data_IF_150541988946
#
_entry.id   IF_150541988946
#
_cell.length_a   1.000
_cell.length_b   1.000
_cell.length_c   1.000
_cell.angle_alpha   90.00
_cell.angle_beta   90.00
_cell.angle_gamma   90.00
#
_symmetry.space_group_name_H-M   'P 1'
#
loop_
_entity.id
_entity.type
_entity.pdbx_description
1 polymer ?
#
# COMPACT_ATOMS: atom_id res chain seq x y z
N UNK A 1 -16.18 44.88 63.45
CA UNK A 1 -16.06 43.69 63.65
C UNK A 1 -16.16 42.95 61.76
N UNK A 2 -15.37 42.86 61.24
CA UNK A 2 -14.51 41.43 61.31
C UNK A 2 -15.22 40.96 59.94
N UNK A 3 -14.22 40.80 58.79
CA UNK A 3 -14.03 39.38 58.23
C UNK A 3 -14.66 38.72 57.08
N UNK A 4 -14.79 38.73 55.58
CA UNK A 4 -14.74 37.36 54.68
C UNK A 4 -15.62 36.69 53.88
N UNK A 5 -15.77 37.02 52.90
CA UNK A 5 -15.28 35.50 51.99
C UNK A 5 -15.92 35.54 50.85
N UNK A 6 -15.56 36.24 49.43
CA UNK A 6 -14.37 35.42 48.37
C UNK A 6 -15.58 34.14 47.89
N UNK A 7 -15.80 33.87 46.60
CA UNK A 7 -17.06 33.16 46.16
C UNK A 7 -17.09 33.49 44.43
N UNK A 8 -15.94 33.51 44.30
CA UNK A 8 -15.38 33.26 42.58
C UNK A 8 -16.58 32.18 41.47
N UNK A 9 -17.34 32.99 40.55
CA UNK A 9 -18.18 32.90 39.83
C UNK A 9 -16.68 33.46 38.05
N UNK A 10 -16.42 32.40 37.87
CA UNK A 10 -15.93 32.73 36.42
C UNK A 10 -16.87 32.33 35.43
N UNK A 11 -17.61 33.09 34.42
CA UNK A 11 -18.02 32.68 33.07
C UNK A 11 -17.57 33.31 31.79
N UNK A 12 -16.85 31.94 31.35
CA UNK A 12 -16.65 32.22 29.55
C UNK A 12 -16.84 33.32 28.93
N UNK A 13 -16.21 34.36 28.02
CA UNK A 13 -16.65 33.55 26.28
C UNK A 13 -15.64 34.66 25.81
N UNK A 14 -13.95 33.79 25.87
CA UNK A 14 -13.35 34.99 24.70
C UNK A 14 -13.46 34.02 23.21
N UNK A 15 -14.12 34.56 22.45
CA UNK A 15 -14.23 34.45 20.81
C UNK A 15 -12.70 34.28 20.21
N UNK A 16 -12.37 33.29 20.31
CA UNK A 16 -10.96 32.74 18.69
C UNK A 16 -11.17 33.83 17.63
N UNK A 17 -11.03 34.26 17.29
CA UNK A 17 -10.51 34.87 16.04
C UNK A 17 -9.28 34.53 15.18
N UNK A 18 -9.83 32.87 14.40
CA UNK A 18 -8.78 32.26 13.63
C UNK A 18 -9.38 33.37 12.67
N UNK A 19 -8.17 33.84 11.84
CA UNK A 19 -7.96 34.56 10.42
C UNK A 19 -7.27 33.38 9.86
N UNK A 20 -8.22 32.78 9.18
CA UNK A 20 -7.81 32.14 8.02
C UNK A 20 -7.12 32.85 7.05
N UNK A 21 -6.29 32.72 6.85
CA UNK A 21 -5.17 33.10 5.61
C UNK A 21 -5.33 31.85 4.64
N UNK A 22 -6.34 32.27 3.93
CA UNK A 22 -6.36 31.56 2.03
C UNK A 22 -5.40 31.44 1.95
N UNK A 23 -4.50 31.08 1.79
CA UNK A 23 -3.12 30.42 0.93
C UNK A 23 -3.81 29.61 0.07
N UNK A 24 -4.61 30.21 -1.34
CA UNK A 24 -5.10 30.14 -2.51
C UNK A 24 -4.15 29.50 -2.71
N UNK A 25 -3.53 28.02 -2.58
CA UNK A 25 -3.47 26.88 -3.59
C UNK A 25 -4.05 26.82 -4.96
N UNK A 26 -3.20 27.84 -5.74
CA UNK A 26 -3.77 27.74 -6.91
C UNK A 26 -3.69 25.97 -7.86
N UNK A 27 -4.86 25.58 -8.06
CA UNK A 27 -4.54 24.22 -8.40
C UNK A 27 -3.69 24.73 -9.76
N UNK A 28 -2.59 24.11 -9.52
CA UNK A 28 -1.81 23.75 -11.34
C UNK A 28 -2.39 23.00 -11.99
N UNK A 29 -3.04 23.05 -12.36
CA UNK A 29 -3.52 22.20 -13.52
C UNK A 29 -2.70 22.40 -15.19
N UNK A 30 -1.16 22.21 -14.72
CA UNK A 30 -0.15 22.09 -15.59
C UNK A 30 0.24 20.72 -15.44
N UNK A 31 -0.48 19.42 -15.27
CA UNK A 31 0.68 18.27 -15.03
C UNK A 31 0.41 17.58 -16.79
N UNK A 32 1.27 18.26 -17.83
CA UNK A 32 1.08 17.66 -18.75
C UNK A 32 2.48 16.65 -18.91
N UNK A 33 1.84 15.21 -18.72
CA UNK A 33 2.81 14.13 -18.13
C UNK A 33 4.28 14.08 -19.10
N UNK A 34 5.20 14.21 -18.20
CA UNK A 34 6.66 14.20 -18.34
C UNK A 34 6.59 12.75 -19.59
N UNK A 35 6.86 13.08 -20.90
CA UNK A 35 6.78 11.73 -21.71
C UNK A 35 8.36 11.30 -21.77
N UNK A 36 8.18 10.11 -21.06
CA UNK A 36 10.00 9.36 -21.39
C UNK A 36 10.31 9.01 -22.83
N UNK A 37 11.04 9.86 -23.32
CA UNK A 37 11.62 9.00 -24.90
C UNK A 37 13.17 8.50 -24.55
N UNK A 38 13.35 7.72 -25.26
CA UNK A 38 14.25 6.55 -25.44
C UNK A 38 15.39 7.35 -25.36
N UNK A 39 15.92 8.13 -24.78
CA UNK A 39 17.83 9.08 -24.74
C UNK A 39 18.35 8.40 -24.58
N UNK A 40 19.48 7.75 -25.93
CA UNK A 40 20.41 7.28 -26.36
C UNK A 40 21.57 7.40 -25.04
N UNK A 41 21.63 5.99 -24.14
CA UNK A 41 22.85 6.32 -23.79
C UNK A 41 23.99 7.24 -22.92
N UNK A 42 23.70 7.70 -22.04
CA UNK A 42 24.87 7.79 -20.56
C UNK A 42 24.60 7.23 -19.64
N UNK A 43 24.61 6.21 -19.47
CA UNK A 43 24.25 5.76 -18.07
C UNK A 43 25.77 5.96 -16.89
N UNK A 44 24.78 6.55 -15.77
CA UNK A 44 26.07 6.00 -14.68
C UNK A 44 25.87 4.65 -14.41
N UNK A 45 27.06 4.03 -14.10
CA UNK A 45 27.64 2.93 -14.78
C UNK A 45 27.40 1.66 -13.46
N UNK A 46 26.20 2.03 -12.64
CA UNK A 46 26.24 0.84 -11.78
C UNK A 46 24.89 0.43 -12.01
N UNK A 47 24.17 0.68 -12.77
CA UNK A 47 22.43 0.62 -13.12
C UNK A 47 21.46 0.84 -11.68
N UNK A 48 21.83 1.74 -11.27
CA UNK A 48 21.18 2.31 -9.91
C UNK A 48 20.38 3.78 -10.35
N UNK A 49 19.11 3.69 -10.05
CA UNK A 49 18.55 5.40 -9.86
C UNK A 49 18.25 5.79 -8.38
N UNK A 50 18.53 7.26 -8.24
CA UNK A 50 17.90 8.03 -7.20
C UNK A 50 16.56 8.55 -7.46
N UNK A 51 15.72 8.63 -6.12
CA UNK A 51 14.52 9.35 -6.29
C UNK A 51 14.37 10.78 -7.64
N UNK A 52 15.48 11.72 -7.41
CA UNK A 52 15.57 12.80 -8.50
C UNK A 52 15.85 12.22 -10.09
N UNK A 53 16.82 10.90 -10.51
CA UNK A 53 16.60 10.35 -11.84
C UNK A 53 15.16 9.45 -12.21
N UNK A 54 14.05 9.67 -11.28
CA UNK A 54 12.93 9.02 -11.43
C UNK A 54 12.07 10.25 -12.03
N UNK A 55 12.30 11.16 -11.39
CA UNK A 55 11.63 12.69 -11.66
C UNK A 55 12.25 13.12 -13.04
N UNK A 56 13.58 13.09 -13.01
CA UNK A 56 13.71 13.49 -14.35
C UNK A 56 13.64 12.75 -15.70
N UNK A 57 13.03 11.56 -15.46
CA UNK A 57 12.61 10.22 -16.41
C UNK A 57 13.47 9.40 -16.73
N UNK A 58 14.95 9.42 -16.51
CA UNK A 58 16.27 8.63 -16.41
C UNK A 58 16.00 7.21 -16.17
N UNK A 59 14.68 6.59 -15.79
CA UNK A 59 14.45 5.41 -15.78
C UNK A 59 14.39 5.09 -17.18
N UNK A 60 14.17 3.80 -17.60
CA UNK A 60 14.39 3.15 -19.25
C UNK A 60 13.86 1.97 -19.06
N UNK A 61 12.76 1.87 -20.01
CA UNK A 61 12.07 0.26 -19.89
C UNK A 61 12.67 -0.38 -20.65
N UNK A 62 12.75 -1.25 -20.11
CA UNK A 62 13.26 -2.94 -21.27
C UNK A 62 12.22 -3.52 -21.62
N UNK A 63 11.63 -3.56 -22.90
CA UNK A 63 10.75 -4.43 -23.46
C UNK A 63 11.15 -5.80 -23.30
N UNK A 64 12.09 -6.23 -23.40
CA UNK A 64 13.13 -7.39 -23.27
C UNK A 64 12.26 -8.02 -21.66
N UNK A 65 12.19 -7.12 -20.56
CA UNK A 65 11.56 -8.60 -19.54
C UNK A 65 10.14 -8.62 -19.53
N UNK A 66 10.43 -10.03 -18.88
CA UNK A 66 9.09 -10.62 -18.83
C UNK A 66 8.47 -10.67 -17.95
N UNK A 67 6.94 -10.69 -17.06
CA UNK A 67 6.66 -10.69 -15.73
C UNK A 67 7.22 -12.46 -15.32
N UNK A 68 7.64 -12.41 -14.30
CA UNK A 68 8.21 -13.18 -13.09
C UNK A 68 6.91 -14.16 -12.76
N UNK A 69 6.92 -15.42 -12.62
CA UNK A 69 5.88 -16.39 -12.00
C UNK A 69 5.64 -15.51 -10.49
N UNK A 70 4.41 -15.68 -10.24
CA UNK A 70 4.18 -15.55 -8.96
C UNK A 70 4.94 -15.88 -7.16
N UNK A 71 5.61 -17.04 -7.93
CA UNK A 71 5.66 -17.95 -6.53
C UNK A 71 7.62 -17.11 -6.49
N UNK A 72 8.42 -16.53 -7.25
CA UNK A 72 9.17 -15.49 -7.33
C UNK A 72 8.79 -14.58 -6.58
N UNK A 73 7.81 -13.58 -6.36
CA UNK A 73 7.06 -12.32 -6.27
C UNK A 73 7.74 -12.10 -4.63
N UNK A 74 8.28 -13.25 -3.98
CA UNK A 74 8.55 -13.20 -2.45
C UNK A 74 10.31 -12.48 -2.73
N UNK A 75 10.90 -12.93 -3.76
CA UNK A 75 12.24 -12.76 -3.64
C UNK A 75 12.51 -11.31 -4.27
N UNK A 76 11.64 -10.71 -4.89
CA UNK A 76 11.60 -8.80 -5.35
C UNK A 76 10.48 -8.36 -4.40
N UNK A 77 10.06 -8.69 -3.71
CA UNK A 77 8.56 -7.59 -3.40
C UNK A 77 8.46 -8.20 -2.02
N UNK A 78 8.97 -9.14 -1.34
CA UNK A 78 8.53 -9.20 0.15
C UNK A 78 8.70 -8.53 1.22
N UNK A 79 9.21 -7.44 1.07
CA UNK A 79 9.76 -6.19 1.81
C UNK A 79 8.69 -4.89 1.05
N UNK A 80 7.95 -5.41 0.05
CA UNK A 80 7.37 -3.94 -0.43
C UNK A 80 5.86 -4.12 -0.14
N UNK A 81 5.30 -2.64 0.06
CA UNK A 81 3.91 -2.40 0.51
C UNK A 81 3.28 -2.19 -1.02
N UNK A 82 2.09 -2.16 -1.06
CA UNK A 82 1.39 -2.05 -2.61
C UNK A 82 0.55 -0.73 -2.19
N UNK A 83 0.36 0.11 -3.36
CA UNK A 83 -0.51 1.04 -3.60
C UNK A 83 -1.17 0.67 -4.60
N UNK A 84 -2.39 0.62 -4.84
CA UNK A 84 -3.42 0.63 -6.41
C UNK A 84 -3.09 -0.50 -6.97
N UNK A 85 -2.31 -1.49 -6.35
CA UNK A 85 -1.78 -3.01 -6.72
C UNK A 85 -0.41 -2.77 -7.62
N UNK A 86 0.14 -1.48 -7.04
CA UNK A 86 1.97 -1.15 -7.89
C UNK A 86 2.64 -1.47 -6.40
N UNK A 87 3.95 -1.78 -6.25
CA UNK A 87 5.04 -2.00 -5.28
C UNK A 87 5.37 -0.51 -4.93
N UNK A 88 5.30 -0.05 -3.59
CA UNK A 88 6.33 1.03 -3.20
C UNK A 88 7.87 1.06 -3.26
N UNK A 89 8.93 1.45 -3.92
CA UNK A 89 9.85 1.99 -3.25
C UNK A 89 10.18 3.12 -2.66
N UNK A 90 10.73 2.76 -1.29
CA UNK A 90 10.86 4.21 -0.01
C UNK A 90 12.31 4.03 0.00
N UNK A 91 12.89 5.24 -0.72
CA UNK A 91 14.35 6.04 -0.72
C UNK A 91 13.96 7.03 0.58
N UNK A 92 15.37 6.63 0.88
CA UNK A 92 16.08 7.70 2.45
C UNK A 92 16.22 9.24 1.31
N UNK A 93 16.42 10.31 2.58
CA UNK A 93 17.64 11.39 1.65
C UNK A 93 18.74 11.53 1.92
N UNK A 94 19.46 11.78 0.97
CA UNK A 94 20.87 11.67 0.80
C UNK A 94 21.60 10.22 0.06
N UNK A 95 21.22 9.43 -0.17
CA UNK A 95 21.85 8.70 -0.92
C UNK A 95 21.52 7.15 -1.55
N UNK A 96 20.20 7.05 -1.13
CA UNK A 96 18.96 5.35 -1.39
C UNK A 96 19.37 5.83 -3.01
N UNK A 97 19.82 4.35 -3.37
CA UNK A 97 19.46 4.19 -4.66
C UNK A 97 18.98 2.85 -5.18
N UNK A 98 17.97 2.41 -6.10
CA UNK A 98 17.03 1.64 -6.24
C UNK A 98 17.61 0.85 -7.43
N UNK A 99 18.16 -0.32 -7.81
CA UNK A 99 18.81 -1.51 -8.76
C UNK A 99 18.12 -0.88 -9.64
N UNK A 100 17.72 -0.92 -11.16
CA UNK A 100 17.36 -0.38 -12.22
C UNK A 100 16.75 -1.91 -12.40
N UNK A 101 17.37 -3.01 -12.45
CA UNK A 101 16.69 -4.26 -12.54
C UNK A 101 15.48 -4.49 -11.72
N UNK A 102 14.96 -3.91 -10.52
CA UNK A 102 13.90 -4.20 -10.03
C UNK A 102 12.85 -3.52 -10.46
N UNK A 103 13.37 -2.16 -10.84
CA UNK A 103 12.16 -1.12 -11.29
C UNK A 103 11.49 -1.50 -12.46
N UNK A 104 12.49 -1.77 -13.88
CA UNK A 104 12.52 -3.38 -14.82
C UNK A 104 11.16 -4.24 -14.31
N UNK A 105 11.23 -5.20 -13.38
CA UNK A 105 10.54 -6.16 -13.15
C UNK A 105 9.51 -5.99 -12.91
N UNK A 106 8.94 -4.68 -11.48
CA UNK A 106 7.91 -4.33 -11.06
C UNK A 106 7.28 -3.45 -12.50
N UNK A 107 7.53 -2.73 -13.49
CA UNK A 107 6.96 -2.42 -14.45
C UNK A 107 6.88 -4.14 -15.41
N UNK A 108 7.38 -5.35 -15.46
CA UNK A 108 6.88 -6.11 -15.87
C UNK A 108 5.92 -7.03 -15.69
N UNK A 109 5.84 -6.88 -14.12
CA UNK A 109 5.13 -7.77 -13.09
C UNK A 109 3.41 -6.99 -12.61
N UNK A 110 3.43 -5.65 -13.13
CA UNK A 110 2.58 -4.58 -12.15
C UNK A 110 2.06 -3.72 -13.13
N UNK A 111 3.01 -3.55 -14.45
CA UNK A 111 2.95 -2.80 -15.26
C UNK A 111 3.10 -0.83 -14.94
N UNK A 112 4.11 -1.22 -13.40
CA UNK A 112 3.94 0.25 -12.62
C UNK A 112 4.79 0.37 -11.50
N UNK A 113 5.06 1.16 -10.38
CA UNK A 113 5.86 1.36 -9.62
C UNK A 113 5.41 2.87 -8.87
N UNK A 114 5.35 2.52 -7.47
CA UNK A 114 5.82 3.65 -7.01
C UNK A 114 7.29 4.23 -5.95
N UNK A 115 7.70 5.53 -6.05
CA UNK A 115 8.44 5.79 -5.85
C UNK A 115 8.12 7.05 -4.32
N UNK A 116 8.73 6.59 -2.83
CA UNK A 116 8.47 7.39 -2.03
C UNK A 116 9.93 8.03 -1.58
N UNK A 117 10.15 9.12 -1.43
CA UNK A 117 11.45 9.93 -1.04
C UNK A 117 10.63 10.42 0.47
N UNK A 118 11.08 9.16 1.24
CA UNK A 118 11.20 10.22 3.05
C UNK A 118 12.22 10.47 2.99
N UNK A 119 11.15 12.21 3.02
CA UNK A 119 12.21 13.18 3.38
C UNK A 119 12.76 12.95 5.38
N UNK A 120 13.99 13.80 5.42
CA UNK A 120 14.03 13.70 6.94
C UNK A 120 13.55 15.20 7.02
N UNK A 121 12.23 15.90 6.29
CA UNK A 121 11.54 17.00 6.37
C UNK A 121 9.73 16.42 6.54
N UNK A 122 9.29 17.11 6.62
CA UNK A 122 7.90 17.26 6.94
C UNK A 122 6.96 17.25 5.36
N UNK A 123 7.55 17.10 4.65
CA UNK A 123 6.91 16.80 2.97
C UNK A 123 6.99 15.83 1.98
N UNK A 124 6.56 14.64 2.33
CA UNK A 124 6.40 13.61 1.60
C UNK A 124 6.38 13.37 0.19
N UNK A 125 7.38 13.26 -0.60
CA UNK A 125 7.28 12.96 -1.53
C UNK A 125 6.73 12.05 -2.79
N UNK A 126 5.95 11.37 -3.18
CA UNK A 126 6.00 10.42 -3.97
C UNK A 126 5.99 10.72 -5.55
N UNK A 127 6.42 9.70 -6.20
CA UNK A 127 6.47 9.58 -7.73
C UNK A 127 6.06 8.05 -8.13
N UNK A 128 4.89 8.36 -9.05
CA UNK A 128 4.59 7.13 -10.06
C UNK A 128 4.29 7.04 -11.11
N UNK A 129 5.06 5.78 -11.60
CA UNK A 129 5.83 5.63 -13.15
C UNK A 129 4.78 4.68 -13.52
N UNK A 130 4.28 5.02 -14.46
CA UNK A 130 2.73 3.36 -14.88
C UNK A 130 3.04 3.69 -16.39
N UNK A 131 2.70 2.36 -17.17
CA UNK A 131 2.67 2.34 -18.28
C UNK A 131 1.53 2.88 -19.07
N UNK A 132 1.69 4.09 -20.30
CA UNK A 132 0.75 4.11 -21.03
C UNK A 132 -0.53 3.31 -21.18
N UNK A 133 -1.68 3.60 -20.70
CA UNK A 133 -2.77 2.85 -21.61
C UNK A 133 -3.18 2.66 -23.04
N UNK A 134 -2.40 3.12 -23.66
CA UNK A 134 -2.40 3.40 -25.58
C UNK A 134 -1.43 3.20 -26.13
N UNK A 135 -0.47 2.75 -25.32
CA UNK A 135 1.27 2.95 -26.19
C UNK A 135 2.03 2.23 -24.40
N UNK A 136 2.45 1.02 -24.73
CA UNK A 136 3.20 -0.10 -23.96
C UNK A 136 4.57 0.50 -24.28
N UNK A 137 4.74 0.90 -24.99
CA UNK A 137 6.51 1.79 -25.08
C UNK A 137 6.65 2.97 -23.96
N UNK A 138 5.51 3.73 -23.55
CA UNK A 138 5.48 4.79 -23.05
C UNK A 138 4.88 4.60 -21.66
N UNK A 139 5.68 5.65 -21.01
CA UNK A 139 5.68 5.73 -19.16
C UNK A 139 5.07 6.76 -18.75
N UNK A 140 4.06 7.00 -17.86
CA UNK A 140 3.69 7.99 -17.80
C UNK A 140 4.25 8.23 -15.68
N UNK A 141 4.77 9.27 -15.83
CA UNK A 141 5.76 10.16 -14.84
C UNK A 141 4.97 10.72 -13.93
N UNK A 142 4.02 10.68 -12.74
CA UNK A 142 3.04 11.53 -11.95
C UNK A 142 3.66 11.83 -10.63
N UNK A 143 4.11 13.01 -10.39
CA UNK A 143 4.22 13.68 -9.03
C UNK A 143 2.91 13.91 -7.83
N UNK A 144 3.07 13.27 -7.14
CA UNK A 144 2.18 14.38 -5.99
C UNK A 144 1.37 13.49 -5.86
N UNK A 145 0.72 12.23 -6.10
CA UNK A 145 -0.61 12.07 -6.80
C UNK A 145 -0.92 11.96 -4.76
N UNK A 146 -2.13 12.45 -4.56
CA UNK A 146 -2.79 12.63 -3.09
C UNK A 146 -3.25 11.37 -2.54
N UNK A 147 -3.72 10.47 -3.76
CA UNK A 147 -4.57 9.40 -3.46
C UNK A 147 -3.17 7.98 -2.77
N UNK A 148 -1.98 8.45 -3.62
CA UNK A 148 -1.13 7.55 -3.08
C UNK A 148 -0.67 7.90 -1.06
N UNK A 149 -0.29 9.18 -1.51
CA UNK A 149 0.00 9.72 -0.52
C UNK A 149 -0.88 9.09 0.94
N UNK A 150 -2.05 9.33 0.70
CA UNK A 150 -3.17 9.16 1.79
C UNK A 150 -3.30 7.31 1.91
N UNK A 151 -3.02 6.73 0.89
CA UNK A 151 -3.12 5.13 1.19
C UNK A 151 -1.45 4.62 2.03
N UNK A 152 -0.50 5.36 1.77
CA UNK A 152 0.69 5.24 2.31
C UNK A 152 0.44 5.69 3.64
N UNK A 153 0.26 6.42 4.11
CA UNK A 153 -0.27 7.34 5.38
C UNK A 153 -1.26 5.93 6.37
N UNK A 154 -2.03 5.78 5.66
CA UNK A 154 -2.88 4.17 6.38
C UNK A 154 -2.11 3.27 6.53
N UNK A 155 -0.76 2.73 5.70
CA UNK A 155 -0.17 1.20 5.82
C UNK A 155 0.82 1.78 7.04
N UNK A 156 1.43 3.17 7.15
CA UNK A 156 1.95 3.77 8.15
C UNK A 156 1.45 3.41 9.55
N UNK A 157 0.11 4.22 9.96
CA UNK A 157 -0.43 4.26 10.98
C UNK A 157 -0.98 2.56 11.25
N UNK A 158 -0.89 1.46 10.09
CA UNK A 158 -1.56 -0.26 10.29
C UNK A 158 0.26 -0.41 11.21
N UNK A 159 1.14 -0.10 10.51
CA UNK A 159 2.74 -0.09 11.05
C UNK A 159 2.73 -0.17 12.32
N UNK A 160 2.05 1.36 12.91
CA UNK A 160 2.53 1.98 14.00
C UNK A 160 1.64 0.72 14.95
N UNK A 161 0.30 0.63 14.56
CA UNK A 161 -0.32 -0.02 15.75
C UNK A 161 -0.29 -1.77 15.77
N UNK A 162 0.00 -2.58 14.12
CA UNK A 162 -0.09 -3.74 14.34
C UNK A 162 1.26 -4.83 14.04
N UNK A 163 2.21 -3.29 13.42
CA UNK A 163 3.50 -4.11 13.19
C UNK A 163 3.67 -4.18 11.55
N UNK A 164 5.16 -3.85 11.23
CA UNK A 164 5.52 -3.99 9.35
C UNK A 164 5.07 -5.02 8.98
N UNK A 165 4.72 -6.38 9.35
CA UNK A 165 4.55 -7.49 9.09
C UNK A 165 3.23 -7.13 8.83
N UNK A 166 1.96 -6.69 9.79
CA UNK A 166 0.72 -6.93 9.41
C UNK A 166 0.16 -5.81 8.50
N UNK A 167 1.28 -4.53 8.57
CA UNK A 167 0.91 -3.76 7.21
C UNK A 167 1.28 -4.23 5.73
N UNK A 168 2.47 -5.38 5.97
CA UNK A 168 3.13 -5.74 4.59
C UNK A 168 1.91 -7.12 4.27
N UNK A 169 1.18 -7.65 5.20
CA UNK A 169 0.32 -8.87 4.93
C UNK A 169 -1.21 -7.84 4.09
N UNK A 170 -1.42 -6.84 4.89
CA UNK A 170 -2.64 -5.86 4.66
C UNK A 170 -2.73 -5.47 3.02
N UNK A 171 -1.22 -4.91 3.06
CA UNK A 171 -0.85 -4.09 1.44
C UNK A 171 0.51 -4.51 0.65
N UNK A 172 0.15 -5.87 0.82
CA UNK A 172 1.31 -6.29 0.07
C UNK A 172 0.70 -7.01 -1.08
N UNK A 173 1.28 -7.67 -2.01
CA UNK A 173 0.90 -7.95 -3.06
C UNK A 173 -0.25 -9.11 -3.05
N UNK A 174 -1.16 -8.79 -3.98
CA UNK A 174 -2.03 -10.23 -3.33
C UNK A 174 -1.94 -11.35 -3.84
N UNK A 175 -3.38 -12.09 -3.19
CA UNK A 175 -3.19 -13.45 -3.19
C UNK A 175 -3.39 -14.46 -4.45
N UNK A 176 -2.47 -15.44 -4.58
CA UNK A 176 -3.41 -16.51 -5.78
C UNK A 176 -4.47 -16.47 -6.33
N UNK A 177 -4.67 -15.82 -7.51
CA UNK A 177 -6.40 -16.15 -7.57
C UNK A 177 -6.87 -17.57 -7.74
N UNK A 178 -8.29 -17.95 -7.30
CA UNK A 178 -8.64 -19.64 -7.44
C UNK A 178 -9.03 -19.46 -8.80
N UNK A 179 -8.84 -20.53 -9.38
CA UNK A 179 -9.34 -21.13 -10.61
C UNK A 179 -10.05 -21.75 -10.83
N UNK A 180 -11.44 -21.71 -11.43
CA UNK A 180 -12.45 -22.41 -11.22
C UNK A 180 -12.05 -24.10 -11.53
N UNK A 181 -12.28 -25.05 -10.94
CA UNK A 181 -12.01 -26.43 -11.82
C UNK A 181 -12.82 -26.55 -12.86
N UNK A 182 -12.15 -27.24 -14.08
CA UNK A 182 -12.58 -27.77 -15.52
C UNK A 182 -14.05 -27.95 -15.77
N UNK A 183 -14.72 -27.22 -16.38
CA UNK A 183 -15.93 -27.56 -16.67
C UNK A 183 -16.13 -29.22 -17.01
N UNK A 184 -16.32 -30.25 -15.78
CA UNK A 184 -16.83 -31.58 -16.03
C UNK A 184 -16.44 -32.20 -14.64
N UNK A 185 -16.03 -31.70 -13.85
CA UNK A 185 -15.59 -32.38 -12.54
C UNK A 185 -16.33 -31.88 -11.42
N UNK A 186 -17.22 -31.00 -11.72
CA UNK A 186 -18.51 -30.54 -10.60
C UNK A 186 -18.49 -31.22 -9.35
N UNK A 187 -18.71 -32.71 -9.39
CA UNK A 187 -19.05 -33.84 -8.28
C UNK A 187 -17.75 -33.98 -7.53
N UNK A 188 -16.25 -33.70 -7.62
CA UNK A 188 -15.42 -33.74 -7.00
C UNK A 188 -14.86 -32.64 -6.23
N UNK A 189 -15.66 -31.19 -6.89
CA UNK A 189 -15.13 -30.09 -6.29
C UNK A 189 -15.88 -29.63 -4.62
N UNK A 190 -16.84 -30.74 -4.54
CA UNK A 190 -17.56 -30.62 -3.18
C UNK A 190 -16.64 -31.50 -2.29
N UNK A 191 -16.20 -32.29 -2.26
CA UNK A 191 -14.97 -33.57 -1.51
C UNK A 191 -13.73 -32.56 -1.45
N UNK A 192 -13.50 -31.57 -2.14
CA UNK A 192 -12.29 -31.14 -1.92
C UNK A 192 -12.05 -29.84 -0.95
N UNK A 193 -11.19 -29.82 -0.09
CA UNK A 193 -10.79 -29.05 0.57
C UNK A 193 -10.45 -27.43 0.09
N UNK A 194 -11.06 -27.43 -1.21
CA UNK A 194 -10.49 -25.98 -1.67
C UNK A 194 -11.16 -24.68 -0.93
N UNK A 195 -10.17 -23.87 -1.09
CA UNK A 195 -10.56 -22.75 -0.19
C UNK A 195 -11.68 -21.96 -1.01
N UNK A 196 -12.69 -21.81 0.11
CA UNK A 196 -14.24 -21.38 -0.18
C UNK A 196 -14.41 -20.10 -1.22
N UNK A 197 -14.97 -20.77 -2.15
CA UNK A 197 -15.29 -19.54 -3.36
C UNK A 197 -15.85 -18.48 -2.99
N UNK A 198 -16.15 -18.13 -1.83
CA UNK A 198 -16.64 -16.81 -1.19
C UNK A 198 -15.34 -16.14 -0.17
N UNK A 199 -15.39 -14.99 -0.35
CA UNK A 199 -14.24 -14.66 0.97
C UNK A 199 -14.75 -14.83 2.09
N UNK A 200 -14.12 -14.60 2.99
CA UNK A 200 -14.33 -15.15 4.45
C UNK A 200 -15.63 -14.28 4.98
N UNK A 201 -16.63 -14.61 5.94
CA UNK A 201 -17.34 -13.15 6.68
C UNK A 201 -15.87 -12.50 7.70
N UNK A 202 -16.28 -11.36 8.13
CA UNK A 202 -15.52 -10.74 9.17
C UNK A 202 -15.61 -10.50 10.17
N UNK A 203 -17.26 -11.16 10.47
CA UNK A 203 -17.54 -12.01 12.08
C UNK A 203 -16.52 -12.80 12.16
N UNK A 204 -16.57 -14.06 11.11
CA UNK A 204 -15.84 -15.41 11.69
C UNK A 204 -13.83 -14.48 11.73
N UNK A 205 -13.78 -14.33 10.82
CA UNK A 205 -11.80 -13.25 10.60
C UNK A 205 -11.78 -12.70 11.95
N UNK A 206 -12.64 -11.90 12.78
CA UNK A 206 -12.09 -11.01 14.08
C UNK A 206 -12.42 -11.77 15.15
N UNK A 207 -13.33 -13.43 14.85
CA UNK A 207 -13.61 -14.55 16.13
C UNK A 207 -12.26 -15.16 15.84
N UNK A 208 -11.72 -15.29 15.47
CA UNK A 208 -10.66 -16.27 14.79
C UNK A 208 -9.08 -16.08 15.78
N UNK A 209 -8.37 -16.92 15.72
CA UNK A 209 -6.98 -16.53 16.87
C UNK A 209 -6.07 -15.72 15.79
N UNK A 210 -5.36 -14.67 16.49
CA UNK A 210 -4.38 -13.89 15.85
C UNK A 210 -3.31 -14.54 15.35
N UNK A 211 -2.46 -13.87 14.58
CA UNK A 211 -1.15 -14.27 14.36
C UNK A 211 -0.27 -13.76 15.32
N UNK A 212 0.65 -14.28 15.89
CA UNK A 212 1.86 -14.33 16.40
C UNK A 212 2.56 -12.96 15.76
N UNK A 213 2.88 -12.15 16.55
CA UNK A 213 3.58 -10.87 16.38
C UNK A 213 4.88 -11.26 16.01
N UNK A 214 5.45 -12.23 15.97
CA UNK A 214 6.65 -12.87 16.09
C UNK A 214 7.23 -13.71 14.58
N UNK A 215 5.82 -13.75 14.39
CA UNK A 215 5.55 -14.85 13.12
C UNK A 215 6.15 -14.12 11.83
N UNK A 216 7.04 -14.55 11.26
CA UNK A 216 8.03 -14.02 10.02
C UNK A 216 6.68 -13.97 8.60
N UNK A 217 6.89 -12.76 7.89
CA UNK A 217 6.53 -12.50 7.15
C UNK A 217 6.30 -13.97 5.90
N UNK A 218 7.28 -14.99 5.66
CA UNK A 218 7.17 -15.77 4.80
C UNK A 218 6.58 -16.97 5.75
N UNK A 219 6.45 -16.66 6.93
CA UNK A 219 4.90 -17.72 7.04
C UNK A 219 3.94 -17.06 7.08
N UNK A 220 3.47 -15.92 7.23
CA UNK A 220 2.18 -15.06 7.31
C UNK A 220 1.66 -14.81 5.89
N UNK A 221 2.36 -14.73 4.77
CA UNK A 221 2.09 -14.89 3.35
C UNK A 221 1.62 -15.99 2.49
N UNK A 222 2.09 -17.11 3.68
CA UNK A 222 1.95 -18.56 2.64
C UNK A 222 -0.01 -18.78 3.39
N UNK A 223 0.54 -18.95 4.96
CA UNK A 223 -1.08 -18.47 5.48
C UNK A 223 -2.10 -17.60 4.95
N UNK A 224 -1.84 -16.35 4.96
CA UNK A 224 -3.27 -15.76 4.29
C UNK A 224 -3.71 -16.33 3.47
N UNK A 225 -2.36 -16.43 1.59
CA UNK A 225 -2.68 -17.69 0.43
C UNK A 225 -3.47 -18.70 0.76
N UNK A 226 -3.01 -19.66 1.48
CA UNK A 226 -3.79 -20.82 1.72
C UNK A 226 -5.41 -20.44 2.66
N UNK A 227 -4.98 -19.74 3.90
CA UNK A 227 -6.50 -19.64 4.85
C UNK A 227 -7.41 -18.82 4.13
N UNK A 228 -7.13 -17.99 2.75
CA UNK A 228 -7.85 -16.49 2.55
C UNK A 228 -8.28 -15.91 3.60
N UNK A 229 -7.73 -15.90 4.64
CA UNK A 229 -7.59 -14.32 5.90
C UNK A 229 -6.58 -15.07 7.38
N UNK A 230 -6.32 -13.60 7.95
CA UNK A 230 -5.24 -13.51 8.71
C UNK A 230 -6.01 -12.36 10.08
N UNK A 231 -5.73 -12.93 11.30
CA UNK A 231 -6.13 -11.81 11.72
C UNK A 231 -4.93 -11.41 12.68
N UNK A 232 -4.73 -10.07 12.99
CA UNK A 232 -3.58 -9.57 14.14
C UNK A 232 -4.32 -8.38 15.12
N UNK A 233 -3.96 -8.18 16.45
CA UNK A 233 -3.84 -7.71 17.28
C UNK A 233 -2.89 -6.89 17.47
N UNK A 234 -3.17 -5.43 18.05
CA UNK A 234 -2.03 -4.82 18.47
C UNK A 234 -1.52 -4.89 19.96
N UNK A 235 -0.50 -4.33 20.45
CA UNK A 235 0.59 -4.49 21.48
C UNK A 235 -0.64 -4.65 22.67
N UNK A 236 -1.58 -3.67 22.71
CA UNK A 236 -2.37 -3.15 24.16
C UNK A 236 -3.73 -4.22 23.93
N UNK A 237 -4.18 -4.95 22.60
CA UNK A 237 -5.09 -5.71 22.44
C UNK A 237 -6.65 -5.29 22.37
N UNK A 238 -6.50 -4.12 22.04
CA UNK A 238 -7.80 -3.00 22.15
C UNK A 238 -7.98 -3.16 20.61
N UNK A 239 -7.30 -3.19 19.62
CA UNK A 239 -7.53 -3.15 18.39
C UNK A 239 -7.34 -4.45 17.66
N UNK A 240 -7.98 -4.75 16.63
CA UNK A 240 -7.75 -6.27 15.97
C UNK A 240 -8.11 -5.97 14.34
N UNK A 241 -6.90 -5.86 13.27
CA UNK A 241 -7.01 -5.94 12.13
C UNK A 241 -6.84 -7.25 11.37
N UNK A 242 -8.09 -7.33 10.77
CA UNK A 242 -8.30 -8.43 10.08
C UNK A 242 -8.33 -8.38 8.62
N UNK A 243 -7.27 -9.09 7.83
CA UNK A 243 -6.97 -9.16 6.13
C UNK A 243 -7.70 -10.89 5.68
N UNK A 244 -8.43 -10.51 4.48
CA UNK A 244 -8.79 -11.21 3.69
C UNK A 244 -8.77 -11.16 2.39
N UNK A 245 -8.23 -12.28 1.69
CA UNK A 245 -8.16 -12.47 0.11
C UNK A 245 -9.59 -12.48 -0.63
N UNK A 246 -9.94 -12.41 -1.67
CA UNK A 246 -11.11 -12.09 -2.51
C UNK A 246 -10.70 -13.70 -3.02
N UNK A 247 -11.67 -14.23 -4.06
CA UNK A 247 -11.49 -15.12 -4.99
C UNK A 247 -10.56 -14.18 -6.50
N UNK A 248 -10.65 -13.37 -6.41
CA UNK A 248 -10.06 -13.10 -7.46
C UNK A 248 -8.53 -12.66 -7.32
N UNK A 249 -8.34 -13.20 -6.19
CA UNK A 249 -6.82 -12.65 -5.24
C UNK A 249 -6.63 -11.15 -4.79
N UNK A 250 -7.88 -10.33 -4.44
CA UNK A 250 -7.50 -8.77 -4.30
C UNK A 250 -7.18 -9.11 -2.59
N UNK A 251 -6.58 -8.39 -2.05
CA UNK A 251 -6.90 -8.05 -0.79
C UNK A 251 -7.69 -7.17 0.15
N UNK A 252 -8.67 -7.68 0.75
CA UNK A 252 -9.67 -6.58 1.98
C UNK A 252 -8.83 -6.37 3.37
N UNK A 253 -9.43 -5.52 3.96
CA UNK A 253 -8.94 -5.50 5.19
C UNK A 253 -10.07 -4.75 6.12
N UNK A 254 -9.96 -4.79 7.61
CA UNK A 254 -11.25 -4.20 8.41
C UNK A 254 -10.49 -3.96 10.21
N UNK A 255 -10.84 -2.96 9.93
CA UNK A 255 -10.00 -2.38 11.52
C UNK A 255 -11.07 -2.17 12.68
N UNK A 256 -11.46 -3.28 13.50
CA UNK A 256 -12.26 -3.37 14.93
C UNK A 256 -11.29 -2.74 16.33
N UNK A 257 -12.19 -1.87 16.77
CA UNK A 257 -11.56 -1.44 18.23
C UNK A 257 -12.88 -1.31 19.13
N UNK A 258 -12.91 -2.32 19.97
CA UNK A 258 -13.81 -2.64 21.09
C UNK A 258 -15.56 -2.90 20.54
N UNK A 259 -14.71 -3.86 19.18
CA UNK A 259 -15.78 -4.68 18.69
C UNK A 259 -16.70 -3.80 17.96
N UNK A 260 -16.99 -2.62 17.38
CA UNK A 260 -16.76 -1.93 16.68
C UNK A 260 -15.75 -1.61 15.33
N UNK A 261 -16.46 -1.74 13.84
CA UNK A 261 -15.47 -1.40 12.65
C UNK A 261 -14.96 0.33 12.82
N UNK A 262 -13.81 0.67 12.93
CA UNK A 262 -13.41 1.67 12.54
C UNK A 262 -12.92 2.15 11.22
N UNK A 263 -12.50 1.59 10.92
CA UNK A 263 -11.90 1.45 9.26
C UNK A 263 -12.34 0.16 8.95
N UNK A 264 -12.70 0.02 7.05
CA UNK A 264 -13.08 -0.82 6.29
C UNK A 264 -12.11 -0.58 4.84
N UNK A 265 -11.29 -1.19 4.19
CA UNK A 265 -10.52 -1.08 2.79
C UNK A 265 -11.64 -2.26 2.52
N UNK A 266 -11.64 -2.39 1.06
CA UNK A 266 -12.55 -2.71 0.21
C UNK A 266 -11.89 -2.27 -1.27
N UNK A 267 -11.46 -3.30 -1.49
CA UNK A 267 -10.66 -3.66 -2.93
C UNK A 267 -11.70 -3.08 -3.48
N UNK A 268 -11.14 -1.82 -4.46
CA UNK A 268 -12.09 -0.89 -5.52
C UNK A 268 -12.12 -2.11 -6.95
N UNK A 269 -13.24 -2.04 -7.27
CA UNK A 269 -13.67 -2.88 -8.33
C UNK A 269 -12.88 -2.24 -9.59
N UNK A 270 -12.17 -2.04 -10.32
CA UNK A 270 -11.60 -1.72 -11.19
C UNK A 270 -12.46 -2.96 -12.79
N UNK A 271 -13.27 -1.70 -13.00
CA UNK A 271 -14.06 -2.60 -14.03
C UNK A 271 -12.89 -2.11 -15.77
#
# INVERSE_FOLDING_TARGET
MLFRSQGTRLLLVSLAFVAVARAVVRPSHADLGKRMEEASSRGRGDGSLTYNDLIEGRFQHDPGYKPSDQGFWTHFYRNKEFVNGLPVYKLETGGSVIHDFNLRQAVADFGGFHAQLKPSTDEERVVTIVRYPNNEDLFVVKEGDQSVTKQLNRIESIQHHFGRKAALTAYGWNAPKLTPPPPGTAEEAEASSTPTRKAPDWRRIHSSGAALSDQPFDQLKPRLDNSRYIRFTNTEGDKSLAVRARPDGRLEHQIQEGGKVIFEHLAELRM
#
